data_IF_437489324266
#
_entry.id   IF_437489324266
#
_cell.length_a   1.000
_cell.length_b   1.000
_cell.length_c   1.000
_cell.angle_alpha   90.00
_cell.angle_beta   90.00
_cell.angle_gamma   90.00
#
_symmetry.space_group_name_H-M   'P 1'
#
loop_
_entity.id
_entity.type
_entity.pdbx_description
1 polymer ?
#
# COMPACT_ATOMS: atom_id res chain seq x y z
N UNK A 1 35.92 9.01 -16.94
CA UNK A 1 35.96 10.20 -16.52
C UNK A 1 36.11 9.80 -14.79
N UNK A 2 37.27 10.13 -13.77
CA UNK A 2 36.93 9.97 -12.53
C UNK A 2 36.02 10.91 -11.81
N UNK A 3 35.18 9.83 -11.24
CA UNK A 3 34.32 10.78 -10.18
C UNK A 3 34.99 11.83 -9.02
N UNK A 4 35.11 12.81 -9.23
CA UNK A 4 35.54 13.20 -7.84
C UNK A 4 34.50 13.21 -6.77
N UNK A 5 35.39 12.50 -6.32
CA UNK A 5 34.81 12.29 -4.60
C UNK A 5 34.73 13.58 -3.22
N UNK A 6 33.83 14.20 -2.62
CA UNK A 6 33.73 14.87 -2.08
C UNK A 6 34.60 14.45 -0.98
N UNK A 7 35.56 16.06 -0.08
CA UNK A 7 36.42 15.74 0.90
C UNK A 7 35.29 15.74 2.42
N UNK A 8 36.44 15.07 2.56
CA UNK A 8 35.99 14.76 4.31
C UNK A 8 34.69 15.64 4.76
N UNK A 9 35.79 17.18 4.87
CA UNK A 9 35.48 18.24 5.11
C UNK A 9 33.91 18.60 4.51
N UNK A 10 33.90 18.33 3.24
CA UNK A 10 32.58 18.60 2.68
C UNK A 10 31.18 18.06 2.84
N UNK A 11 31.65 16.64 4.03
CA UNK A 11 30.56 15.97 4.11
C UNK A 11 30.71 16.29 5.78
N UNK A 12 31.46 16.44 6.16
CA UNK A 12 30.64 17.53 7.82
C UNK A 12 29.92 18.74 7.51
N UNK A 13 30.17 19.76 6.71
CA UNK A 13 29.33 21.15 6.55
C UNK A 13 27.83 20.90 5.73
N UNK A 14 27.91 19.29 5.40
CA UNK A 14 26.12 18.61 4.83
C UNK A 14 25.78 18.50 5.57
N UNK A 15 26.47 17.33 6.79
CA UNK A 15 25.68 17.03 8.11
C UNK A 15 25.08 17.82 8.84
N UNK A 16 26.51 19.38 9.13
CA UNK A 16 25.77 19.93 10.13
C UNK A 16 24.57 21.16 9.63
N UNK A 17 24.64 21.32 8.66
CA UNK A 17 23.50 21.87 7.48
C UNK A 17 22.09 21.17 8.08
N UNK A 18 22.08 19.78 8.42
CA UNK A 18 21.26 18.72 8.08
C UNK A 18 20.43 18.95 9.65
N UNK A 19 20.69 19.53 10.67
CA UNK A 19 20.61 19.17 12.17
C UNK A 19 20.41 20.47 12.77
N UNK A 20 20.64 21.65 11.96
CA UNK A 20 19.91 22.12 12.96
C UNK A 20 18.52 22.80 13.29
N UNK A 21 17.73 23.31 14.66
CA UNK A 21 17.08 23.24 15.17
C UNK A 21 16.51 24.92 14.35
N UNK A 22 15.34 24.84 13.88
CA UNK A 22 15.19 26.63 13.62
C UNK A 22 14.45 27.15 15.48
N UNK A 23 15.00 27.44 15.64
CA UNK A 23 14.67 28.81 17.22
C UNK A 23 14.56 30.26 16.31
N UNK A 24 13.44 30.94 16.27
CA UNK A 24 13.42 32.67 15.89
C UNK A 24 14.47 33.38 17.49
N UNK A 25 15.44 34.23 16.71
CA UNK A 25 15.53 35.26 17.33
C UNK A 25 16.51 36.03 16.47
N UNK A 26 16.50 37.16 15.90
CA UNK A 26 17.81 38.30 16.04
C UNK A 26 17.92 38.86 14.54
N UNK A 27 16.88 39.99 14.35
CA UNK A 27 17.09 40.82 13.41
C UNK A 27 18.70 41.91 13.32
N UNK A 28 19.40 41.79 12.27
CA UNK A 28 19.98 43.17 11.87
C UNK A 28 21.22 42.82 10.60
N UNK A 29 21.28 43.02 9.97
CA UNK A 29 22.56 43.68 8.69
C UNK A 29 23.34 42.54 8.16
N UNK A 30 22.87 42.29 6.90
CA UNK A 30 24.19 42.99 5.96
C UNK A 30 23.95 42.15 4.59
N UNK A 31 23.87 42.86 3.59
CA UNK A 31 24.39 42.39 1.89
C UNK A 31 23.51 41.13 1.22
N UNK A 32 22.27 41.73 0.76
CA UNK A 32 22.38 41.73 -0.51
C UNK A 32 23.01 40.72 -1.63
N UNK A 33 23.03 39.66 -1.89
CA UNK A 33 23.09 39.15 -2.93
C UNK A 33 21.38 38.67 -3.63
N UNK A 34 21.08 39.59 -4.50
CA UNK A 34 19.80 39.20 -5.29
C UNK A 34 19.88 37.79 -5.89
N UNK A 35 19.34 36.96 -5.19
CA UNK A 35 18.96 35.86 -6.79
C UNK A 35 17.29 35.94 -7.28
N UNK A 36 17.22 36.93 -8.06
CA UNK A 36 16.24 37.49 -9.07
C UNK A 36 15.40 36.56 -9.47
N UNK A 37 15.07 34.78 -8.92
CA UNK A 37 14.54 34.05 -9.89
C UNK A 37 13.45 33.39 -8.70
N UNK A 38 12.78 34.03 -7.75
CA UNK A 38 11.63 33.09 -7.00
C UNK A 38 10.13 33.71 -6.78
N UNK A 39 10.49 35.00 -7.45
CA UNK A 39 9.25 36.14 -8.09
C UNK A 39 7.68 35.47 -8.16
N UNK A 40 7.78 34.60 -8.99
CA UNK A 40 6.79 34.23 -9.89
C UNK A 40 5.76 33.21 -9.15
N UNK A 41 5.90 32.43 -8.15
CA UNK A 41 5.47 31.43 -7.27
C UNK A 41 4.52 31.91 -6.34
N UNK A 42 2.81 31.57 -6.67
CA UNK A 42 2.26 31.60 -5.50
C UNK A 42 2.96 31.35 -4.20
N UNK A 43 2.17 31.50 -3.12
CA UNK A 43 2.12 31.03 -1.25
C UNK A 43 2.21 29.73 -1.70
N UNK A 44 3.29 28.92 -0.92
CA UNK A 44 3.76 27.72 -0.32
C UNK A 44 1.96 26.82 0.06
N UNK A 45 1.66 25.70 -0.46
CA UNK A 45 0.47 25.20 -0.05
C UNK A 45 0.58 23.61 0.45
N UNK A 46 0.38 23.19 0.87
CA UNK A 46 -0.29 21.43 1.17
C UNK A 46 -0.86 21.10 0.47
N UNK A 47 -0.49 19.62 -0.44
CA UNK A 47 -1.31 18.91 -1.53
C UNK A 47 -1.52 17.59 -0.97
N UNK A 48 -2.17 16.86 -1.80
CA UNK A 48 -2.31 15.22 -1.79
C UNK A 48 -2.26 14.86 -3.19
N UNK A 49 -1.48 13.98 -3.23
CA UNK A 49 -1.21 13.28 -4.78
C UNK A 49 -2.26 12.83 -5.43
N UNK A 50 -3.02 12.28 -6.23
CA UNK A 50 -3.96 11.81 -6.32
C UNK A 50 -3.38 10.97 -7.07
N UNK A 51 -2.87 11.52 -8.31
CA UNK A 51 -1.78 10.25 -9.49
C UNK A 51 -0.81 11.23 -9.83
N UNK A 52 -0.29 10.14 -10.62
CA UNK A 52 1.59 10.35 -11.19
C UNK A 52 0.67 10.67 -13.04
N UNK A 53 1.35 11.01 -13.87
CA UNK A 53 0.80 10.96 -15.35
C UNK A 53 2.47 10.93 -16.04
N UNK A 54 3.58 10.80 -14.92
CA UNK A 54 5.08 10.86 -15.71
C UNK A 54 5.54 12.73 -15.95
N UNK A 55 5.02 12.94 -16.75
CA UNK A 55 6.03 14.54 -16.76
C UNK A 55 5.09 15.88 -15.59
N UNK A 56 3.65 15.47 -15.45
CA UNK A 56 3.19 15.97 -14.13
C UNK A 56 1.85 15.35 -13.52
N UNK A 57 1.79 15.68 -12.30
CA UNK A 57 1.12 14.86 -11.72
C UNK A 57 0.14 15.96 -10.79
N UNK A 58 -0.76 15.02 -10.45
CA UNK A 58 -2.17 16.25 -10.40
C UNK A 58 -2.28 15.80 -8.57
N UNK A 59 -2.34 17.12 -8.01
CA UNK A 59 -2.18 17.46 -6.96
C UNK A 59 -3.53 17.75 -6.49
N UNK A 60 -4.55 17.04 -5.03
CA UNK A 60 -5.38 18.33 -4.54
C UNK A 60 -4.77 18.78 -3.58
N UNK A 61 -5.37 20.10 -3.92
CA UNK A 61 -5.27 21.39 -2.55
C UNK A 61 -6.24 21.55 -1.66
N UNK A 62 -6.01 22.16 -0.18
CA UNK A 62 -6.67 21.96 0.77
C UNK A 62 -8.03 22.46 0.48
N UNK A 63 -8.54 23.09 -0.94
CA UNK A 63 -9.77 23.30 -1.40
C UNK A 63 -10.49 22.38 -1.92
N UNK A 64 -10.01 21.05 -2.24
CA UNK A 64 -10.76 20.03 -2.96
C UNK A 64 -10.31 20.15 -4.56
N UNK A 65 -9.64 21.82 -5.03
CA UNK A 65 -9.67 21.77 -6.08
C UNK A 65 -8.39 20.62 -6.41
N UNK A 66 -8.43 20.20 -7.80
CA UNK A 66 -7.38 19.42 -8.47
C UNK A 66 -6.49 20.58 -9.76
N UNK A 67 -5.11 20.01 -9.27
CA UNK A 67 -4.04 21.34 -9.81
C UNK A 67 -3.43 20.49 -10.60
N UNK A 68 -2.79 20.41 -12.19
CA UNK A 68 -1.77 19.96 -12.66
C UNK A 68 -0.46 21.22 -12.08
N UNK A 69 0.43 19.76 -11.35
CA UNK A 69 2.34 19.97 -10.63
C UNK A 69 2.98 20.08 -12.06
N UNK A 70 4.00 20.26 -12.59
CA UNK A 70 5.17 19.91 -12.59
C UNK A 70 5.87 19.80 -11.29
N UNK A 71 7.21 18.85 -11.10
CA UNK A 71 7.65 18.09 -10.02
C UNK A 71 9.11 18.61 -10.00
N UNK A 72 9.51 19.35 -9.12
CA UNK A 72 11.17 19.76 -9.57
C UNK A 72 11.97 18.36 -9.33
N UNK A 73 12.92 18.32 -10.70
CA UNK A 73 13.75 17.33 -10.60
C UNK A 73 14.69 16.82 -9.14
N UNK A 74 14.77 16.89 -8.32
CA UNK A 74 15.50 16.70 -7.35
C UNK A 74 14.50 15.91 -5.94
N UNK A 75 13.30 15.77 -6.21
CA UNK A 75 12.21 14.56 -5.45
C UNK A 75 11.61 13.42 -5.71
N UNK A 76 12.74 13.20 -6.85
CA UNK A 76 12.15 11.90 -7.62
C UNK A 76 10.84 11.92 -8.13
N UNK A 77 10.41 10.23 -7.98
CA UNK A 77 9.29 9.86 -8.06
C UNK A 77 7.91 10.59 -7.42
N UNK A 78 7.57 10.69 -7.21
CA UNK A 78 5.90 10.96 -6.48
C UNK A 78 4.57 10.04 -6.84
N UNK A 79 4.06 9.47 -5.54
CA UNK A 79 2.72 8.56 -5.62
C UNK A 79 1.95 9.00 -4.77
N UNK A 80 1.07 8.00 -5.76
CA UNK A 80 -0.66 8.19 -5.28
C UNK A 80 -0.53 8.32 -3.49
N UNK A 81 -1.26 8.96 -2.89
CA UNK A 81 -0.90 9.66 -1.49
C UNK A 81 0.18 10.13 -0.85
N UNK A 82 0.86 10.67 -1.66
CA UNK A 82 1.84 11.82 -1.13
C UNK A 82 1.70 13.06 -0.79
N UNK A 83 2.05 13.49 0.02
CA UNK A 83 1.55 14.50 0.96
C UNK A 83 2.50 15.65 0.45
N UNK A 84 2.42 16.59 -0.31
CA UNK A 84 3.14 17.60 -1.12
C UNK A 84 3.35 18.89 -0.56
N UNK A 85 4.17 20.22 -0.55
CA UNK A 85 4.38 21.42 -0.83
C UNK A 85 4.43 21.87 -2.15
N UNK A 86 3.39 22.37 -2.53
CA UNK A 86 3.61 23.30 -3.99
C UNK A 86 2.69 24.45 -3.88
N UNK A 87 3.21 25.16 -5.23
CA UNK A 87 2.98 26.95 -5.14
C UNK A 87 2.27 26.63 -6.83
N UNK A 88 1.13 27.79 -6.57
CA UNK A 88 0.80 27.98 -7.83
C UNK A 88 1.72 28.56 -9.03
N UNK A 89 1.49 28.92 -10.09
CA UNK A 89 2.35 28.59 -11.21
C UNK A 89 1.61 29.91 -11.91
N UNK A 90 2.39 30.98 -12.79
CA UNK A 90 2.07 31.98 -13.96
C UNK A 90 0.77 31.52 -14.45
N UNK A 91 0.99 30.02 -14.93
CA UNK A 91 -0.34 29.82 -16.10
C UNK A 91 -1.42 29.46 -14.88
N UNK A 92 -2.99 29.84 -15.56
CA UNK A 92 -3.74 29.07 -14.83
C UNK A 92 -3.68 27.85 -14.39
N UNK A 93 -4.53 27.63 -13.46
CA UNK A 93 -4.79 25.57 -12.67
C UNK A 93 -3.52 24.38 -12.91
N UNK A 94 -2.66 25.75 -12.65
CA UNK A 94 -0.94 24.75 -13.14
C UNK A 94 -0.31 25.26 -11.17
N UNK A 95 0.59 23.93 -11.44
CA UNK A 95 2.08 24.71 -10.18
C UNK A 95 3.62 23.83 -10.17
N UNK A 96 3.72 24.08 -9.39
CA UNK A 96 5.36 23.39 -9.49
C UNK A 96 5.02 22.78 -7.66
N UNK A 97 5.52 21.35 -7.72
CA UNK A 97 6.08 20.64 -6.13
C UNK A 97 7.01 21.08 -6.30
N UNK A 98 7.51 21.95 -5.17
CA UNK A 98 8.83 21.93 -4.05
C UNK A 98 9.29 21.08 -3.09
N UNK A 99 8.23 20.50 -2.26
CA UNK A 99 8.71 19.15 -1.27
C UNK A 99 8.14 18.18 -1.00
N UNK A 100 8.54 17.34 -0.45
CA UNK A 100 7.65 16.23 -0.51
C UNK A 100 7.91 16.40 1.19
N UNK A 101 6.43 15.46 1.41
CA UNK A 101 6.72 15.38 3.32
C UNK A 101 7.04 13.80 3.28
N UNK A 102 7.75 13.58 4.55
CA UNK A 102 8.63 12.42 5.22
C UNK A 102 7.27 11.18 4.59
N UNK A 103 7.78 9.98 4.23
CA UNK A 103 6.41 9.07 3.69
C UNK A 103 6.42 8.28 4.93
N UNK A 104 5.20 7.60 5.75
CA UNK A 104 4.84 6.75 6.74
C UNK A 104 5.33 5.16 6.29
N UNK A 105 4.59 5.10 4.98
CA UNK A 105 4.67 3.96 4.12
C UNK A 105 4.29 3.95 2.60
N UNK A 106 4.78 2.95 1.72
CA UNK A 106 5.91 2.96 0.87
C UNK A 106 5.20 1.57 0.09
N UNK A 107 3.90 1.64 -0.89
CA UNK A 107 4.38 0.60 -1.93
C UNK A 107 5.08 0.50 -2.78
N UNK A 108 6.03 -0.64 -3.05
CA UNK A 108 6.49 -0.84 -4.13
C UNK A 108 6.32 -2.23 -5.24
N UNK A 109 6.20 -2.15 -5.94
CA UNK A 109 6.18 -3.53 -6.80
C UNK A 109 7.22 -3.57 -7.81
N UNK A 110 7.82 -5.05 -8.31
CA UNK A 110 8.56 -5.30 -9.04
C UNK A 110 8.24 -4.67 -10.70
N UNK A 111 9.29 -3.98 -10.80
CA UNK A 111 9.10 -3.26 -12.60
C UNK A 111 10.06 -4.48 -13.28
N UNK A 112 10.31 -3.99 -14.42
CA UNK A 112 11.06 -4.49 -15.56
C UNK A 112 12.19 -4.53 -15.35
N UNK A 113 13.07 -6.33 -15.49
CA UNK A 113 14.63 -6.03 -15.57
C UNK A 113 14.50 -6.11 -13.28
N UNK A 114 13.76 -6.57 -12.83
CA UNK A 114 14.32 -6.54 -11.37
C UNK A 114 13.83 -5.53 -10.54
N UNK A 115 13.96 -4.00 -11.18
CA UNK A 115 13.95 -2.74 -10.68
C UNK A 115 12.34 -2.52 -9.66
N UNK A 116 12.40 -2.04 -8.35
CA UNK A 116 11.25 -2.12 -7.44
C UNK A 116 10.86 -0.68 -8.17
N UNK A 117 9.39 -0.50 -8.61
CA UNK A 117 8.74 0.95 -8.46
C UNK A 117 7.66 0.91 -7.45
N UNK A 118 7.68 2.38 -6.66
CA UNK A 118 7.23 2.88 -6.33
C UNK A 118 5.45 3.10 -6.73
N UNK A 119 4.34 2.73 -6.37
CA UNK A 119 3.51 2.64 -6.88
C UNK A 119 2.19 3.73 -5.53
N UNK A 120 2.28 3.63 -4.82
CA UNK A 120 1.96 4.40 -3.65
C UNK A 120 1.98 4.50 -2.45
N UNK A 121 1.95 5.41 -1.48
CA UNK A 121 2.68 6.14 -0.25
C UNK A 121 1.39 5.99 0.85
N UNK A 122 1.84 6.59 2.39
CA UNK A 122 0.98 6.65 3.08
C UNK A 122 -0.41 5.76 3.45
N UNK A 123 0.06 4.74 3.06
CA UNK A 123 -1.20 3.47 3.38
C UNK A 123 -1.35 2.89 4.85
N UNK A 124 -2.41 3.29 5.05
CA UNK A 124 -2.83 2.83 6.27
C UNK A 124 -3.37 1.77 6.39
N UNK A 125 -4.22 0.90 6.10
CA UNK A 125 -4.61 -0.34 5.71
C UNK A 125 -4.63 -1.41 4.48
N UNK A 126 -4.31 -2.66 4.73
CA UNK A 126 -4.18 -3.68 3.47
C UNK A 126 -5.33 -3.90 3.45
N UNK A 127 -6.29 -4.22 2.40
CA UNK A 127 -7.86 -4.89 2.19
C UNK A 127 -7.49 -6.15 1.03
N UNK A 128 -7.40 -7.29 1.96
CA UNK A 128 -7.54 -8.67 1.06
C UNK A 128 -8.68 -8.80 1.08
N UNK A 129 -8.93 -9.11 -1.01
CA UNK A 129 -10.30 -9.52 -1.30
C UNK A 129 -10.21 -10.39 -1.69
N UNK A 130 -11.03 -11.87 -1.41
CA UNK A 130 -11.24 -13.28 -1.61
C UNK A 130 -12.24 -13.42 -2.27
N UNK A 131 -12.44 -13.53 -3.35
CA UNK A 131 -13.93 -14.14 -4.14
C UNK A 131 -14.24 -15.28 -3.51
N UNK A 132 -15.82 -15.66 -3.48
CA UNK A 132 -16.24 -16.76 -3.69
C UNK A 132 -16.56 -17.72 -4.62
N UNK A 133 -15.97 -17.45 -5.97
CA UNK A 133 -15.79 -18.04 -6.79
C UNK A 133 -14.29 -17.61 -7.68
N UNK A 134 -13.90 -17.95 -7.79
CA UNK A 134 -13.68 -19.38 -7.98
C UNK A 134 -13.43 -20.09 -7.37
N UNK A 135 -13.17 -19.92 -5.37
CA UNK A 135 -13.22 -20.15 -3.95
C UNK A 135 -12.09 -19.12 -3.42
N UNK A 136 -12.32 -19.04 -1.98
CA UNK A 136 -11.13 -18.94 -1.28
C UNK A 136 -9.72 -19.73 -1.09
N UNK A 137 -8.93 -19.44 -1.36
CA UNK A 137 -7.90 -19.70 -1.35
C UNK A 137 -6.84 -19.61 -0.14
N UNK A 138 -6.62 -20.01 1.24
CA UNK A 138 -5.80 -20.14 2.22
C UNK A 138 -3.94 -19.63 1.63
N UNK A 139 -3.50 -19.83 0.81
CA UNK A 139 -2.50 -19.80 0.19
C UNK A 139 -2.45 -18.54 0.07
N UNK A 140 -3.19 -17.96 -0.76
CA UNK A 140 -3.36 -16.55 -1.34
C UNK A 140 -3.38 -15.65 0.30
N UNK A 141 -4.66 -15.80 0.85
CA UNK A 141 -4.73 -15.01 1.74
C UNK A 141 -3.52 -15.03 2.85
N UNK A 142 -2.27 -15.58 3.07
CA UNK A 142 -1.23 -15.81 3.88
C UNK A 142 -0.09 -14.79 2.88
N UNK A 143 -0.34 -15.08 1.98
CA UNK A 143 1.40 -14.16 0.93
C UNK A 143 0.65 -13.12 1.26
N UNK A 144 -0.72 -12.50 0.97
CA UNK A 144 -0.82 -10.85 1.54
C UNK A 144 -0.50 -10.49 2.88
N UNK A 145 -0.76 -11.73 3.75
CA UNK A 145 -0.61 -11.46 5.19
C UNK A 145 1.02 -11.24 5.76
N UNK A 146 1.96 -11.83 4.59
CA UNK A 146 3.08 -12.13 5.06
C UNK A 146 4.03 -10.47 3.78
N UNK A 147 3.19 -10.06 2.91
CA UNK A 147 3.24 -8.43 2.66
C UNK A 147 2.87 -7.61 3.47
N UNK A 148 1.52 -7.52 4.28
CA UNK A 148 1.33 -6.78 5.39
C UNK A 148 2.16 -6.69 6.36
N UNK A 149 2.63 -7.77 6.99
CA UNK A 149 3.76 -7.73 7.73
C UNK A 149 5.04 -7.33 7.84
N UNK A 150 5.55 -7.55 6.61
CA UNK A 150 6.60 -6.57 5.85
C UNK A 150 6.35 -5.24 5.46
N UNK A 151 5.06 -4.98 5.48
CA UNK A 151 5.00 -3.27 5.28
C UNK A 151 4.40 -2.52 6.67
N UNK A 152 4.46 -3.86 7.59
CA UNK A 152 3.84 -3.10 8.78
C UNK A 152 2.75 -2.39 9.10
N UNK A 153 1.62 -3.23 8.14
CA UNK A 153 0.27 -2.51 7.49
C UNK A 153 -0.66 -3.25 8.34
N UNK A 154 -1.55 -2.41 8.79
CA UNK A 154 -2.82 -3.59 9.43
C UNK A 154 -4.16 -3.59 8.01
N UNK A 155 -4.69 -4.98 8.20
CA UNK A 155 -5.04 -5.80 7.21
C UNK A 155 -6.38 -6.08 7.52
N UNK A 156 -7.34 -6.14 6.74
CA UNK A 156 -8.99 -6.53 7.06
C UNK A 156 -9.14 -7.79 5.70
N UNK A 157 -10.34 -8.57 5.82
CA UNK A 157 -10.33 -9.54 4.91
C UNK A 157 -12.19 -9.66 4.54
N UNK A 158 -12.06 -9.48 3.07
CA UNK A 158 -13.29 -9.08 2.16
C UNK A 158 -13.37 -10.31 1.71
N UNK A 159 -14.53 -11.00 2.16
CA UNK A 159 -15.24 -12.00 1.74
C UNK A 159 -15.79 -11.58 -0.01
N UNK A 160 -15.68 -11.38 -1.21
CA UNK A 160 -16.73 -10.46 -1.77
C UNK A 160 -17.27 -11.86 -2.92
N UNK A 161 -18.48 -11.71 -3.64
CA UNK A 161 -19.55 -12.00 -4.34
C UNK A 161 -20.75 -13.08 -3.44
N UNK A 162 -20.77 -12.75 -2.12
CA UNK A 162 -21.58 -13.63 -1.03
C UNK A 162 -22.80 -13.74 -1.88
N UNK A 163 -23.10 -12.69 -2.92
CA UNK A 163 -24.49 -13.41 -3.70
C UNK A 163 -24.50 -14.79 -4.33
N UNK A 164 -23.38 -15.33 -4.64
CA UNK A 164 -23.38 -16.50 -5.32
C UNK A 164 -23.41 -17.59 -4.03
N UNK A 165 -23.43 -17.56 -2.94
CA UNK A 165 -23.35 -18.66 -1.94
C UNK A 165 -24.78 -19.01 -2.35
N UNK A 166 -25.20 -20.44 -2.26
CA UNK A 166 -26.29 -21.11 -2.88
C UNK A 166 -26.79 -21.91 -1.83
N UNK A 167 -26.53 -22.14 -0.69
CA UNK A 167 -26.92 -23.16 0.88
C UNK A 167 -26.55 -22.53 1.57
N UNK A 168 -26.79 -22.51 3.29
CA UNK A 168 -26.42 -22.39 4.57
C UNK A 168 -25.11 -23.72 4.43
N UNK A 169 -24.88 -24.76 4.04
CA UNK A 169 -24.27 -25.62 3.93
C UNK A 169 -22.76 -24.94 3.08
N UNK A 170 -23.02 -24.44 2.48
CA UNK A 170 -21.48 -23.56 1.54
C UNK A 170 -20.90 -22.49 2.51
N UNK A 171 -21.40 -22.14 2.64
CA UNK A 171 -21.43 -21.18 3.93
C UNK A 171 -20.60 -21.34 5.21
N UNK A 172 -21.27 -22.42 5.73
CA UNK A 172 -20.51 -23.62 6.79
C UNK A 172 -19.04 -23.67 6.16
N UNK A 173 -18.79 -24.57 5.14
CA UNK A 173 -17.72 -24.45 4.84
C UNK A 173 -16.75 -23.49 4.34
N UNK A 174 -17.11 -22.64 3.78
CA UNK A 174 -16.51 -21.45 3.59
C UNK A 174 -15.92 -20.77 5.40
N UNK A 175 -16.82 -20.30 5.90
CA UNK A 175 -16.64 -20.18 7.51
C UNK A 175 -15.73 -21.09 8.28
N UNK A 176 -15.77 -22.26 8.30
CA UNK A 176 -14.70 -23.52 8.59
C UNK A 176 -13.10 -22.67 8.05
N UNK A 177 -12.94 -22.18 6.36
CA UNK A 177 -11.98 -22.09 5.60
C UNK A 177 -11.03 -20.56 6.33
N UNK A 178 -12.05 -19.82 7.72
CA UNK A 178 -11.70 -18.44 7.58
C UNK A 178 -11.54 -18.73 9.37
N UNK A 179 -11.92 -19.78 9.80
CA UNK A 179 -11.50 -19.90 11.18
C UNK A 179 -10.22 -19.65 11.49
N UNK A 180 -8.66 -19.87 10.83
CA UNK A 180 -7.60 -19.55 11.00
C UNK A 180 -7.43 -17.87 11.47
N UNK A 181 -8.17 -17.26 10.67
CA UNK A 181 -7.65 -16.13 10.03
C UNK A 181 -8.68 -15.20 11.34
N UNK A 182 -9.80 -15.64 11.94
CA UNK A 182 -10.38 -14.78 12.50
C UNK A 182 -9.77 -15.34 14.70
N UNK A 183 -9.20 -16.36 14.32
CA UNK A 183 -8.39 -16.70 15.56
C UNK A 183 -7.23 -15.93 15.51
N UNK A 184 -7.00 -15.40 14.57
CA UNK A 184 -5.55 -14.41 14.40
C UNK A 184 -6.17 -12.80 14.80
N UNK A 185 -7.57 -12.53 15.14
CA UNK A 185 -8.32 -11.84 15.08
C UNK A 185 -8.29 -10.74 13.74
N UNK A 186 -8.33 -11.28 12.41
CA UNK A 186 -8.04 -10.08 11.41
C UNK A 186 -9.93 -10.08 11.25
N UNK A 187 -10.44 -8.75 11.09
CA UNK A 187 -11.99 -8.42 10.84
C UNK A 187 -12.36 -9.25 9.38
N UNK A 188 -13.62 -10.08 8.97
CA UNK A 188 -13.91 -10.95 8.42
C UNK A 188 -15.00 -9.68 7.70
N UNK A 189 -14.88 -9.13 6.41
CA UNK A 189 -16.09 -8.31 5.94
C UNK A 189 -17.10 -9.71 4.63
N UNK A 190 -17.93 -10.64 4.90
CA UNK A 190 -18.59 -10.78 4.12
C UNK A 190 -19.49 -9.72 3.32
N UNK A 191 -18.98 -9.23 1.44
CA UNK A 191 -19.61 -8.71 1.22
C UNK A 191 -20.50 -8.85 -0.65
N UNK A 192 -21.10 -8.34 -0.81
CA UNK A 192 -21.44 -8.49 -2.55
C UNK A 192 -22.14 -7.08 -2.88
N UNK A 193 -20.77 -6.88 -4.24
CA UNK A 193 -20.57 -5.52 -5.15
C UNK A 193 -22.35 -5.43 -5.74
N UNK A 194 -22.52 -6.80 -6.05
CA UNK A 194 -24.11 -6.50 -6.40
C UNK A 194 -25.27 -6.69 -5.57
N UNK A 195 -25.27 -7.18 -4.81
CA UNK A 195 -26.66 -7.06 -4.02
C UNK A 195 -26.53 -5.66 -2.93
N UNK A 196 -25.64 -5.02 -3.03
CA UNK A 196 -24.68 -4.27 -1.89
C UNK A 196 -24.99 -4.58 0.15
N UNK A 197 -24.70 -5.92 0.13
CA UNK A 197 -24.37 -6.55 1.45
C UNK A 197 -23.62 -6.32 1.98
N UNK A 198 -23.72 -6.08 3.38
CA UNK A 198 -22.44 -5.70 3.69
C UNK A 198 -21.43 -4.57 3.19
N UNK A 199 -21.38 -3.62 2.52
CA UNK A 199 -21.18 -2.84 1.98
C UNK A 199 -20.42 -1.83 3.13
N UNK A 200 -21.76 -1.42 4.00
CA UNK A 200 -21.41 -0.16 4.88
C UNK A 200 -20.91 -0.54 5.86
N UNK A 201 -21.04 -2.34 6.44
CA UNK A 201 -19.83 -1.95 7.78
C UNK A 201 -18.41 -1.96 7.37
N UNK A 202 -17.77 -2.43 5.72
CA UNK A 202 -16.69 -2.30 4.93
C UNK A 202 -16.48 -0.74 4.88
N UNK A 203 -17.39 0.25 4.68
CA UNK A 203 -17.28 1.56 5.14
C UNK A 203 -16.90 2.49 6.37
N UNK A 204 -17.13 1.95 7.77
CA UNK A 204 -17.36 2.20 8.47
C UNK A 204 -15.46 1.85 8.76
N UNK A 205 -15.37 0.27 8.35
CA UNK A 205 -13.87 -0.23 8.74
C UNK A 205 -12.54 0.72 7.48
N UNK A 206 -13.44 1.36 6.44
CA UNK A 206 -12.02 2.06 5.76
C UNK A 206 -12.78 3.79 6.42
N UNK A 207 -13.35 4.14 7.35
CA UNK A 207 -12.89 5.79 7.81
C UNK A 207 -11.81 5.99 7.96
N UNK A 208 -11.32 7.13 7.79
CA UNK A 208 -10.23 8.32 7.54
C UNK A 208 -8.89 7.02 7.49
N UNK A 209 -8.74 6.09 5.96
CA UNK A 209 -7.80 5.48 6.40
C UNK A 209 -7.39 5.43 4.56
N UNK A 210 -6.33 5.52 4.10
CA UNK A 210 -5.63 5.34 2.74
C UNK A 210 -5.71 3.55 2.62
N UNK A 211 -6.34 3.38 1.99
CA UNK A 211 -7.05 1.79 1.86
C UNK A 211 -6.16 1.36 0.14
N UNK A 212 -5.17 0.30 0.62
CA UNK A 212 -5.11 -0.45 -1.03
C UNK A 212 -5.83 -1.65 -0.87
N UNK A 213 -6.83 -2.30 -1.92
CA UNK A 213 -7.17 -3.39 -2.35
C UNK A 213 -6.57 -4.23 -3.13
N UNK A 214 -6.13 -5.53 -2.40
CA UNK A 214 -4.93 -6.56 -3.52
C UNK A 214 -6.37 -7.74 -3.30
N UNK A 215 -5.38 -8.78 -4.20
CA UNK A 215 -6.12 -10.00 -4.32
C UNK A 215 -6.23 -10.42 -5.77
N UNK A 216 -6.70 -11.75 -6.40
CA UNK A 216 -6.21 -12.04 -7.63
C UNK A 216 -7.45 -11.40 -8.94
N UNK A 217 -6.96 -11.55 -9.77
CA UNK A 217 -7.27 -10.92 -10.79
C UNK A 217 -8.77 -11.80 -11.00
N UNK A 218 -10.16 -11.09 -11.41
CA UNK A 218 -11.81 -11.37 -10.95
C UNK A 218 -12.10 -11.27 -9.74
N UNK A 219 -11.02 -11.22 -8.64
CA UNK A 219 -11.85 -11.25 -7.14
C UNK A 219 -12.83 -10.12 -7.02
N UNK A 220 -12.90 -9.27 -8.04
CA UNK A 220 -14.27 -8.31 -7.75
C UNK A 220 -13.72 -6.77 -7.32
N UNK A 221 -12.48 -6.41 -6.79
CA UNK A 221 -12.04 -5.31 -6.78
C UNK A 221 -12.32 -4.53 -7.71
N UNK A 222 -12.70 -4.16 -8.77
CA UNK A 222 -12.95 -2.76 -9.77
C UNK A 222 -14.35 -2.69 -9.05
N UNK A 223 -15.12 -3.97 -9.08
CA UNK A 223 -16.71 -3.51 -9.02
C UNK A 223 -17.10 -3.45 -7.15
N UNK A 224 -16.26 -4.12 -6.05
CA UNK A 224 -16.59 -3.27 -4.84
C UNK A 224 -15.99 -2.00 -4.78
N UNK A 225 -14.89 -1.20 -5.71
CA UNK A 225 -14.27 -0.32 -5.33
C UNK A 225 -15.44 0.99 -6.27
N UNK A 226 -16.26 0.37 -7.50
CA UNK A 226 -17.62 0.86 -7.80
C UNK A 226 -18.84 1.10 -7.00
N UNK A 227 -18.93 0.20 -6.22
CA UNK A 227 -20.18 -0.01 -5.04
C UNK A 227 -19.60 0.99 -4.16
N UNK A 228 -18.63 1.00 -3.57
CA UNK A 228 -18.08 2.04 -2.94
C UNK A 228 -18.10 3.46 -3.13
N UNK A 229 -17.80 3.46 -4.52
CA UNK A 229 -17.75 4.99 -5.37
C UNK A 229 -18.67 4.92 -6.19
N UNK A 230 -20.14 4.85 -5.90
CA UNK A 230 -21.45 5.37 -7.32
C UNK A 230 -20.60 6.24 -8.28
N UNK A 231 -19.77 7.14 -8.36
CA UNK A 231 -19.49 8.73 -9.10
C UNK A 231 -18.30 8.33 -9.88
N UNK A 232 -18.17 6.69 -9.13
CA UNK A 232 -15.91 6.94 -9.65
C UNK A 232 -16.34 7.21 -11.34
N UNK A 233 -16.93 6.45 -12.48
CA UNK A 233 -16.81 7.25 -13.37
C UNK A 233 -16.99 8.42 -14.16
N UNK A 234 -17.54 8.84 -13.31
CA UNK A 234 -18.14 10.49 -13.57
C UNK A 234 -16.71 11.07 -13.27
N UNK A 235 -15.81 10.60 -12.05
CA UNK A 235 -14.42 11.13 -11.84
C UNK A 235 -13.61 11.16 -12.66
N UNK A 236 -13.46 9.32 -12.94
CA UNK A 236 -12.29 9.20 -13.72
C UNK A 236 -11.91 9.70 -15.34
N UNK A 237 -13.87 10.34 -15.62
CA UNK A 237 -13.33 11.27 -16.99
C UNK A 237 -13.38 12.38 -16.52
N UNK A 238 -13.60 13.33 -15.52
CA UNK A 238 -13.18 14.23 -15.05
C UNK A 238 -11.59 14.53 -15.25
N UNK A 239 -10.81 13.58 -14.16
CA UNK A 239 -9.55 13.20 -14.38
C UNK A 239 -8.82 12.94 -15.70
N UNK A 240 -9.59 12.28 -16.60
CA UNK A 240 -8.95 12.06 -17.73
C UNK A 240 -9.26 13.67 -18.68
N UNK A 241 -10.54 14.35 -18.66
CA UNK A 241 -10.52 15.84 -18.56
C UNK A 241 -9.26 16.65 -18.55
N UNK A 242 -9.50 16.97 -17.19
CA UNK A 242 -8.41 17.71 -16.46
C UNK A 242 -6.96 17.71 -17.37
N UNK A 243 -6.49 16.82 -17.57
CA UNK A 243 -5.69 16.11 -17.81
C UNK A 243 -5.02 16.18 -18.85
N UNK A 244 -5.88 16.08 -19.91
CA UNK A 244 -5.95 15.86 -21.16
C UNK A 244 -5.35 14.62 -21.86
N UNK A 245 -5.13 13.10 -20.88
CA UNK A 245 -4.88 12.60 -21.25
C UNK A 245 -6.30 11.14 -21.27
N UNK A 246 -6.06 10.67 -22.81
CA UNK A 246 -7.63 9.98 -23.07
C UNK A 246 -7.77 8.41 -22.01
N UNK A 247 -9.18 8.35 -22.13
CA UNK A 247 -9.34 7.00 -21.07
C UNK A 247 -8.90 5.89 -21.10
N UNK A 248 -7.97 5.55 -22.26
CA UNK A 248 -7.69 4.21 -22.12
C UNK A 248 -6.64 3.98 -21.42
N UNK A 249 -5.87 4.79 -20.45
CA UNK A 249 -4.09 4.37 -20.16
C UNK A 249 -3.83 4.57 -18.71
N UNK A 250 -4.76 4.14 -17.85
CA UNK A 250 -4.65 4.75 -16.64
C UNK A 250 -3.56 3.50 -16.52
N UNK A 251 -2.30 3.41 -16.14
CA UNK A 251 -1.16 2.34 -16.34
C UNK A 251 -0.81 2.88 -14.40
N UNK A 252 -1.15 4.19 -13.98
CA UNK A 252 -0.47 4.58 -12.72
C UNK A 252 -1.57 4.20 -11.85
N UNK A 253 -0.99 4.53 -10.72
CA UNK A 253 -2.27 4.65 -9.50
C UNK A 253 -2.63 5.66 -9.32
N UNK A 254 -4.23 5.34 -7.98
CA UNK A 254 -5.22 7.05 -8.62
C UNK A 254 -5.64 6.60 -7.26
N UNK A 255 -5.79 7.71 -6.12
CA UNK A 255 -6.11 7.71 -4.89
C UNK A 255 -7.78 8.22 -5.66
N UNK A 256 -8.58 7.80 -5.01
CA UNK A 256 -10.22 8.05 -4.79
C UNK A 256 -10.46 8.13 -3.66
N UNK A 257 -11.72 9.51 -3.18
CA UNK A 257 -11.97 9.64 -1.83
C UNK A 257 -13.28 8.90 -1.69
N UNK A 258 -13.52 8.01 -0.75
CA UNK A 258 -14.43 7.45 -0.21
C UNK A 258 -15.80 9.00 0.07
N UNK A 259 -17.24 8.57 -0.65
CA UNK A 259 -18.10 9.04 -0.15
C UNK A 259 -18.70 9.73 1.42
N UNK A 260 -18.90 10.39 1.56
CA UNK A 260 -19.47 10.69 3.17
C UNK A 260 -19.97 9.55 3.86
N UNK A 261 -20.16 9.38 5.60
CA UNK A 261 -20.57 8.31 5.68
C UNK A 261 -21.02 8.73 7.29
N UNK A 262 -22.33 8.65 7.28
CA UNK A 262 -22.74 9.22 8.71
C UNK A 262 -22.12 10.54 9.27
N UNK A 263 -22.03 11.45 8.73
CA UNK A 263 -22.07 12.71 8.33
C UNK A 263 -20.50 13.11 8.59
N UNK A 264 -19.67 12.00 8.81
CA UNK A 264 -17.97 11.92 8.92
C UNK A 264 -17.23 12.79 7.92
N UNK A 265 -16.43 14.07 7.74
CA UNK A 265 -16.16 14.47 6.40
C UNK A 265 -15.18 13.83 5.66
N UNK A 266 -14.42 12.66 6.77
CA UNK A 266 -13.16 12.16 6.42
C UNK A 266 -13.60 10.56 5.90
N UNK A 267 -14.21 10.32 4.98
CA UNK A 267 -14.44 8.59 4.84
C UNK A 267 -13.78 7.80 4.65
N UNK A 268 -12.09 8.62 4.42
CA UNK A 268 -11.18 7.46 3.72
C UNK A 268 -10.99 7.93 2.53
N UNK A 269 -10.00 7.17 2.20
CA UNK A 269 -9.52 6.80 0.59
C UNK A 269 -9.08 5.63 0.19
N UNK A 270 -9.06 4.95 -1.26
CA UNK A 270 -9.00 4.09 -1.92
C UNK A 270 -8.04 4.90 -2.85
N UNK A 271 -6.84 3.56 -2.93
CA UNK A 271 -5.65 3.79 -3.67
C UNK A 271 -6.12 2.49 -5.08
N UNK A 272 -6.41 3.12 -5.82
CA UNK A 272 -6.57 1.97 -6.85
C UNK A 272 -5.25 2.19 -7.70
N UNK A 273 -4.52 0.54 -8.03
CA UNK A 273 -3.16 0.47 -8.50
C UNK A 273 -3.34 -0.55 -9.74
N UNK A 274 -3.39 -0.20 -11.12
CA UNK A 274 -3.22 -0.82 -12.23
C UNK A 274 -2.14 -2.00 -12.07
N UNK A 275 -2.17 -3.31 -12.18
CA UNK A 275 -1.00 -3.89 -11.95
C UNK A 275 -0.30 -4.08 -10.56
N UNK A 276 -0.89 -3.92 -9.54
CA UNK A 276 -1.02 -4.26 -8.07
C UNK A 276 -1.48 -5.43 -7.65
N UNK A 277 -2.58 -6.15 -8.92
CA UNK A 277 -2.63 -7.60 -8.88
C UNK A 277 -1.85 -8.50 -9.20
N UNK A 278 -0.23 -8.24 -9.33
CA UNK A 278 0.51 -9.59 -8.38
C UNK A 278 1.72 -9.22 -7.23
N UNK A 279 0.99 -9.07 -6.08
CA UNK A 279 2.02 -8.47 -5.08
C UNK A 279 2.04 -10.07 -4.48
N UNK A 280 3.61 -10.09 -5.08
CA UNK A 280 4.11 -11.05 -3.43
C UNK A 280 4.54 -10.73 -2.60
N UNK A 281 4.99 -10.94 -1.88
CA UNK A 281 6.06 -11.10 -0.29
C UNK A 281 7.14 -10.90 -1.28
N UNK A 282 8.32 -10.42 -0.67
CA UNK A 282 9.34 -10.39 -1.20
C UNK A 282 10.40 -11.00 -0.24
N UNK A 283 10.92 -12.10 -0.88
CA UNK A 283 11.75 -13.34 -0.36
C UNK A 283 12.61 -12.70 0.80
N UNK A 284 12.43 -13.16 1.77
CA UNK A 284 12.99 -13.25 3.59
C UNK A 284 13.66 -14.36 3.88
N UNK A 285 14.45 -13.99 4.79
CA UNK A 285 14.75 -15.45 5.34
C UNK A 285 14.18 -15.94 6.39
N UNK A 286 14.33 -17.02 7.06
CA UNK A 286 13.45 -18.12 7.54
C UNK A 286 12.27 -17.38 9.10
N UNK A 287 13.38 -16.78 9.67
CA UNK A 287 13.14 -16.14 10.82
C UNK A 287 12.05 -14.76 10.29
N UNK A 288 12.25 -14.29 9.56
CA UNK A 288 11.27 -13.29 9.19
C UNK A 288 9.61 -13.82 8.68
N UNK A 289 10.20 -14.83 8.00
CA UNK A 289 8.68 -15.35 7.43
C UNK A 289 8.06 -15.96 8.50
N UNK A 290 8.71 -16.56 9.50
CA UNK A 290 8.17 -17.11 10.74
C UNK A 290 7.61 -16.42 11.72
N UNK A 291 8.00 -14.94 11.49
CA UNK A 291 7.71 -13.11 12.54
C UNK A 291 6.44 -13.09 12.02
N UNK A 292 5.84 -13.58 10.81
CA UNK A 292 4.67 -13.16 9.37
C UNK A 292 4.02 -14.23 9.85
N UNK A 293 3.82 -15.46 10.27
CA UNK A 293 2.59 -16.55 11.46
C UNK A 293 2.49 -16.16 12.69
N UNK A 294 2.11 -15.07 13.19
CA UNK A 294 1.81 -15.30 14.58
C UNK A 294 1.27 -16.27 15.39
N UNK A 295 0.43 -16.79 14.69
CA UNK A 295 0.52 -18.46 15.36
C UNK A 295 1.51 -19.37 15.32
N UNK A 296 2.52 -18.93 14.99
CA UNK A 296 3.86 -19.87 15.70
C UNK A 296 4.58 -19.17 16.44
N UNK A 297 4.32 -17.89 17.10
CA UNK A 297 4.82 -17.56 18.06
C UNK A 297 5.00 -18.32 19.52
N UNK A 298 3.79 -19.17 19.94
CA UNK A 298 4.11 -19.78 20.87
C UNK A 298 5.14 -21.07 21.18
N UNK A 299 5.55 -21.43 19.93
CA UNK A 299 6.07 -22.49 19.27
C UNK A 299 7.47 -22.43 18.88
N UNK A 300 7.69 -21.15 18.17
CA UNK A 300 9.19 -20.94 18.20
C UNK A 300 9.87 -21.42 19.01
N UNK A 301 11.30 -21.65 18.96
CA UNK A 301 12.51 -22.00 19.99
C UNK A 301 12.59 -23.15 20.68
N UNK A 302 11.01 -23.92 20.46
CA UNK A 302 10.84 -24.76 21.31
C UNK A 302 11.77 -26.04 20.65
N UNK A 303 11.51 -26.29 18.92
CA UNK A 303 12.23 -27.37 18.01
C UNK A 303 13.37 -27.68 19.21
N UNK A 304 13.56 -29.28 18.57
CA UNK A 304 15.31 -29.76 19.51
C UNK A 304 16.11 -29.15 18.72
N UNK A 305 16.13 -29.09 17.28
CA UNK A 305 17.42 -28.41 16.70
C UNK A 305 17.39 -26.62 16.45
N UNK A 306 17.83 -26.02 16.99
CA UNK A 306 18.34 -24.22 16.40
C UNK A 306 17.97 -24.18 15.03
N UNK A 307 18.41 -25.12 14.29
CA UNK A 307 18.45 -24.82 12.65
C UNK A 307 17.47 -25.47 11.93
N UNK A 308 16.48 -25.95 12.96
CA UNK A 308 14.82 -26.24 12.36
C UNK A 308 14.32 -25.33 10.62
N UNK A 309 14.10 -26.01 10.02
CA UNK A 309 13.16 -25.37 8.91
C UNK A 309 11.81 -25.42 8.48
N UNK A 310 11.17 -26.02 9.50
CA UNK A 310 10.22 -26.76 10.48
C UNK A 310 9.13 -28.02 8.91
N UNK A 311 10.21 -28.28 8.44
CA UNK A 311 10.31 -29.13 7.24
C UNK A 311 9.76 -30.62 7.25
N UNK A 312 11.53 -31.26 7.78
CA UNK A 312 11.45 -32.51 7.72
C UNK A 312 12.03 -32.86 9.16
N UNK A 313 12.63 -31.91 9.49
CA UNK A 313 13.44 -31.87 11.29
C UNK A 313 12.46 -32.86 12.12
N UNK A 314 13.30 -34.17 12.66
CA UNK A 314 12.72 -34.62 13.94
C UNK A 314 12.21 -34.06 14.96
N UNK A 315 11.33 -33.93 15.99
CA UNK A 315 10.95 -33.23 16.91
C UNK A 315 10.91 -31.59 16.80
N UNK A 316 10.06 -31.47 15.62
CA UNK A 316 9.93 -29.96 15.49
C UNK A 316 8.75 -29.60 16.42
N UNK A 317 8.63 -28.55 17.05
CA UNK A 317 7.33 -28.22 18.11
C UNK A 317 6.08 -27.63 16.94
N UNK A 318 6.89 -26.84 16.15
CA UNK A 318 5.97 -26.26 15.19
C UNK A 318 4.73 -27.80 14.27
N UNK A 319 5.75 -28.37 14.36
CA UNK A 319 5.21 -29.39 13.08
C UNK A 319 4.21 -30.54 14.34
N UNK A 320 4.38 -30.78 15.82
CA UNK A 320 3.83 -31.46 16.50
C UNK A 320 3.04 -30.40 16.98
N UNK A 321 2.85 -29.09 16.74
CA UNK A 321 1.53 -28.22 16.94
C UNK A 321 0.94 -28.39 15.77
N UNK A 322 1.29 -28.61 14.56
CA UNK A 322 -0.04 -28.71 13.38
C UNK A 322 -0.17 -30.38 13.93
N UNK A 323 0.19 -31.23 14.49
CA UNK A 323 -0.61 -32.67 14.51
C UNK A 323 -1.36 -32.91 15.54
N UNK A 324 -0.88 -31.78 16.60
CA UNK A 324 -1.97 -31.73 17.73
C UNK A 324 -3.14 -30.49 17.61
N UNK A 325 -2.95 -30.00 16.48
CA UNK A 325 -4.11 -28.89 16.32
C UNK A 325 -4.31 -27.68 17.00
N UNK A 326 -2.65 -27.21 17.60
CA UNK A 326 -2.51 -25.79 18.07
C UNK A 326 -2.06 -25.33 16.45
N UNK A 327 -1.64 -25.37 15.78
CA UNK A 327 -1.54 -24.76 14.27
C UNK A 327 -2.51 -25.25 13.16
N UNK A 328 -3.18 -24.58 12.47
CA UNK A 328 -4.08 -25.33 11.56
C UNK A 328 -3.22 -25.38 10.05
N UNK A 329 -3.65 -26.65 9.91
CA UNK A 329 -2.67 -27.33 8.43
C UNK A 329 -2.52 -26.53 7.20
N UNK A 330 -3.45 -25.68 6.75
CA UNK A 330 -3.34 -24.56 5.70
C UNK A 330 -2.60 -23.67 5.92
N UNK A 331 -2.27 -23.35 7.33
CA UNK A 331 -1.74 -21.73 7.73
C UNK A 331 0.00 -22.70 7.29
N UNK A 332 0.27 -23.83 7.88
CA UNK A 332 1.39 -24.34 8.29
C UNK A 332 2.04 -25.17 6.95
N UNK A 333 1.03 -25.64 5.86
CA UNK A 333 1.21 -25.66 4.34
C UNK A 333 1.48 -24.43 3.38
N UNK A 334 0.95 -23.52 3.78
CA UNK A 334 1.18 -21.76 3.06
C UNK A 334 2.40 -21.78 3.52
N UNK A 335 2.60 -21.55 4.72
CA UNK A 335 4.11 -21.05 5.13
C UNK A 335 5.50 -22.34 4.08
N UNK A 336 5.29 -23.67 3.99
CA UNK A 336 6.15 -24.28 3.78
C UNK A 336 6.32 -24.06 2.44
N UNK A 337 5.12 -23.57 1.29
CA UNK A 337 5.02 -23.10 -0.10
C UNK A 337 5.97 -22.01 -0.48
N UNK A 338 5.62 -20.85 0.84
CA UNK A 338 6.18 -19.69 0.75
C UNK A 338 8.16 -19.88 0.72
N UNK A 339 8.49 -20.87 1.83
CA UNK A 339 9.47 -21.01 2.12
C UNK A 339 10.44 -22.03 0.75
N UNK A 340 9.91 -22.69 0.52
CA UNK A 340 10.18 -23.25 -0.94
C UNK A 340 10.78 -22.00 -1.93
N UNK A 341 9.18 -21.40 -2.21
CA UNK A 341 9.41 -20.55 -3.05
C UNK A 341 10.63 -19.26 -3.21
N UNK A 342 10.84 -18.75 -1.73
CA UNK A 342 11.95 -18.02 -1.59
C UNK A 342 13.23 -18.56 -1.70
N UNK A 343 13.65 -19.91 -1.01
CA UNK A 343 14.80 -20.86 -1.18
C UNK A 343 15.05 -20.73 -2.92
N UNK A 344 14.19 -21.54 -3.51
CA UNK A 344 14.06 -21.29 -5.60
C UNK A 344 14.37 -19.79 -5.76
N UNK A 345 14.22 -18.99 -5.60
CA UNK A 345 13.92 -17.33 -5.65
C UNK A 345 16.01 -17.06 -5.55
N UNK A 346 16.33 -17.14 -4.44
CA UNK A 346 18.06 -17.33 -4.28
C UNK A 346 18.59 -17.70 -4.89
N UNK A 347 18.52 -18.96 -5.68
CA UNK A 347 19.24 -19.74 -6.74
C UNK A 347 19.15 -19.02 -8.02
N UNK A 348 18.38 -18.95 -8.59
CA UNK A 348 18.08 -17.80 -9.78
C UNK A 348 18.99 -16.39 -9.74
N UNK A 349 19.32 -15.76 -8.73
CA UNK A 349 20.34 -14.72 -8.46
C UNK A 349 21.77 -14.83 -8.18
N UNK A 350 22.03 -16.17 -8.51
CA UNK A 350 23.45 -16.39 -8.07
C UNK A 350 24.12 -16.61 -9.46
#
# INVERSE_FOLDING_TARGET
>A
MSKRKLTKQQQKRVKEKRLEPLTDSQAASSKSTQNENNVLLGVPEQGLVITNFGKRILVEANNGSLVNCAVRQHLGKLVAGDIVTWQTDIEENTGVVTSLTPRKQELSRPGFRGQTRMVASNIDLLVIVAPITPGIHPDMIDRYLVVAHQLQLPTILVINKTDLIQSDEQWEMIAETLIPYDELNIEIYPVSSETQDGLEDLREALIAKNSVFVGPSGAGKSSLIKALIPDIEIKVNNLSESTGLGKHTTTNSILYHLPPVHGEENAGNIIDSPGVRLFSPAPCELHELEQAYPDFQPFLGKCKFNNCTHQNEPQCAIRDAVENGGIHYSRYHSFQRLLEEFSNSDNQGR
#
